data_IF_039393336286
#
_entry.id   IF_039393336286
#
_cell.length_a   1.000
_cell.length_b   1.000
_cell.length_c   1.000
_cell.angle_alpha   90.00
_cell.angle_beta   90.00
_cell.angle_gamma   90.00
#
_symmetry.space_group_name_H-M   'P 1'
#
loop_
_entity.id
_entity.type
_entity.pdbx_description
1 polymer ?
#
# COMPACT_ATOMS: atom_id res chain seq x y z
N UNK A 1 8.47 41.55 -22.76
CA UNK A 1 8.63 41.18 -21.49
C UNK A 1 10.73 41.00 -21.90
N UNK A 2 10.90 41.87 -20.63
CA UNK A 2 12.22 41.92 -20.96
C UNK A 2 13.37 40.45 -20.21
N UNK A 3 14.11 40.41 -20.82
CA UNK A 3 15.44 39.19 -20.33
C UNK A 3 15.33 39.24 -18.92
N UNK A 4 15.10 38.12 -18.64
CA UNK A 4 15.71 38.42 -17.42
C UNK A 4 17.07 38.63 -16.67
N UNK A 5 17.27 39.73 -15.93
CA UNK A 5 18.24 40.17 -15.47
C UNK A 5 19.05 39.20 -14.52
N UNK A 6 19.28 38.35 -14.36
CA UNK A 6 19.78 36.68 -13.16
C UNK A 6 19.51 35.81 -13.19
N UNK A 7 20.22 34.95 -13.66
CA UNK A 7 19.85 33.04 -13.58
C UNK A 7 19.13 32.76 -11.79
N UNK A 8 18.31 32.05 -11.74
CA UNK A 8 17.79 31.46 -10.34
C UNK A 8 16.86 30.07 -11.24
N UNK A 9 17.15 29.52 -10.30
CA UNK A 9 16.22 28.25 -10.12
C UNK A 9 14.80 28.02 -10.62
N UNK A 10 13.79 27.54 -11.34
CA UNK A 10 12.52 27.67 -11.24
C UNK A 10 11.56 27.66 -9.74
N UNK A 11 10.82 28.10 -9.64
CA UNK A 11 10.67 27.41 -8.26
C UNK A 11 9.30 26.60 -8.17
N UNK A 12 9.46 25.78 -7.32
CA UNK A 12 8.50 24.84 -7.33
C UNK A 12 8.89 23.48 -8.15
N UNK A 13 8.30 21.95 -8.06
CA UNK A 13 8.63 20.58 -9.01
C UNK A 13 7.60 20.99 -10.31
N UNK A 14 7.18 20.64 -11.45
CA UNK A 14 6.78 20.38 -12.16
C UNK A 14 6.42 18.99 -12.23
N UNK A 15 6.48 18.17 -11.39
CA UNK A 15 6.63 16.52 -11.15
C UNK A 15 5.36 16.28 -10.76
N UNK A 16 4.64 17.66 -10.06
CA UNK A 16 3.44 17.34 -9.21
C UNK A 16 2.53 18.36 -9.71
N UNK A 17 2.64 18.64 -10.97
CA UNK A 17 1.39 19.53 -11.93
C UNK A 17 0.53 18.02 -12.04
N UNK A 18 -1.24 18.69 -12.33
CA UNK A 18 -1.59 19.61 -11.71
C UNK A 18 -1.70 19.53 -10.02
N UNK A 19 -1.44 20.27 -9.55
CA UNK A 19 -2.08 20.41 -7.93
C UNK A 19 -3.59 20.73 -7.33
N UNK A 20 -4.03 19.43 -7.74
CA UNK A 20 -5.44 19.34 -7.22
C UNK A 20 -5.59 18.17 -6.10
N UNK A 21 -6.96 18.57 -5.70
CA UNK A 21 -7.31 17.82 -4.83
C UNK A 21 -7.12 16.08 -4.85
N UNK A 22 -6.55 15.56 -3.93
CA UNK A 22 -6.98 13.56 -4.23
C UNK A 22 -8.03 13.20 -4.48
N UNK A 23 -8.69 12.45 -5.56
CA UNK A 23 -9.69 11.75 -5.51
C UNK A 23 -10.32 10.69 -4.88
N UNK A 24 -9.22 10.17 -4.04
CA UNK A 24 -9.47 9.21 -3.00
C UNK A 24 -8.61 9.62 -1.52
N UNK A 25 -9.18 9.68 -0.43
CA UNK A 25 -8.71 9.50 0.56
C UNK A 25 -7.15 8.61 0.89
N UNK A 26 -7.69 7.72 0.40
CA UNK A 26 -6.82 6.11 0.92
C UNK A 26 -5.62 6.47 -0.36
N UNK A 27 -4.21 6.58 0.05
CA UNK A 27 -3.22 6.36 -1.29
C UNK A 27 -3.09 5.02 -2.07
N UNK A 28 -3.45 5.33 -3.26
CA UNK A 28 -2.94 3.90 -3.84
C UNK A 28 -1.14 4.00 -4.30
N UNK A 29 -1.25 2.47 -3.90
CA UNK A 29 0.04 2.43 -4.60
C UNK A 29 0.06 1.89 -6.04
N UNK A 30 1.37 2.94 -6.66
CA UNK A 30 1.34 2.49 -8.10
C UNK A 30 2.84 1.19 -8.46
N UNK A 31 3.76 0.91 -7.36
CA UNK A 31 4.46 0.15 -7.80
C UNK A 31 4.91 -0.50 -6.68
N UNK A 32 4.88 -1.73 -7.02
CA UNK A 32 5.43 -2.78 -5.87
C UNK A 32 6.81 -3.04 -6.09
N UNK A 33 7.63 -3.29 -4.94
CA UNK A 33 9.09 -3.97 -5.25
C UNK A 33 9.25 -5.43 -6.32
N UNK A 34 9.79 -5.62 -6.47
CA UNK A 34 10.20 -7.02 -7.30
C UNK A 34 10.81 -7.82 -5.91
N UNK A 35 9.85 -8.99 -5.94
CA UNK A 35 9.88 -9.71 -4.62
C UNK A 35 10.39 -10.89 -5.01
N UNK A 36 11.11 -11.83 -4.55
CA UNK A 36 11.60 -13.42 -5.14
C UNK A 36 12.06 -14.46 -3.65
N UNK A 37 11.23 -13.60 -2.59
CA UNK A 37 11.31 -14.72 -1.49
C UNK A 37 9.76 -15.35 -1.57
N UNK A 38 9.67 -16.29 0.04
CA UNK A 38 8.57 -17.04 0.09
C UNK A 38 7.12 -15.93 0.01
N UNK A 39 6.14 -16.13 0.07
CA UNK A 39 4.77 -15.61 -0.27
C UNK A 39 4.50 -14.55 1.04
N UNK A 40 4.25 -13.34 1.03
CA UNK A 40 4.11 -12.80 2.10
C UNK A 40 3.51 -11.33 1.64
N UNK A 41 2.81 -10.62 2.54
CA UNK A 41 2.46 -9.20 2.08
C UNK A 41 3.46 -7.85 2.33
N UNK A 42 3.47 -7.20 1.00
CA UNK A 42 4.69 -6.74 0.60
C UNK A 42 4.07 -4.94 1.46
N UNK A 43 2.99 -4.74 1.93
CA UNK A 43 2.75 -3.36 2.38
C UNK A 43 1.51 -3.71 3.76
N UNK A 44 1.40 -2.43 4.22
CA UNK A 44 0.40 -2.36 5.68
C UNK A 44 0.16 -0.88 5.37
N UNK A 45 -1.18 -0.83 6.50
CA UNK A 45 -1.99 0.32 6.44
C UNK A 45 -2.17 1.02 7.82
N UNK A 46 -2.25 2.04 8.06
CA UNK A 46 -1.95 2.69 9.63
C UNK A 46 -2.30 4.01 9.73
N UNK A 47 -2.54 4.08 10.97
CA UNK A 47 -3.12 5.64 11.54
C UNK A 47 -2.31 6.70 11.73
N UNK A 48 -1.71 7.74 11.54
CA UNK A 48 -0.78 8.64 11.89
C UNK A 48 -1.34 9.00 13.50
N UNK A 49 -1.12 8.56 14.15
CA UNK A 49 -1.12 9.07 16.04
C UNK A 49 -0.44 10.64 16.39
N UNK A 50 0.99 10.68 16.32
CA UNK A 50 1.52 12.01 17.19
C UNK A 50 2.93 11.80 16.14
N UNK A 51 3.64 12.89 16.73
CA UNK A 51 4.92 12.69 16.52
C UNK A 51 5.50 12.74 17.73
N UNK A 52 6.99 12.18 18.47
CA UNK A 52 7.88 12.46 19.56
C UNK A 52 9.25 12.41 19.01
N UNK A 53 10.03 12.60 19.78
CA UNK A 53 11.67 12.19 19.62
C UNK A 53 12.07 11.06 20.20
N UNK A 54 12.84 10.05 19.35
CA UNK A 54 13.60 9.24 20.59
C UNK A 54 15.40 9.39 20.97
N UNK A 55 15.85 8.80 21.51
CA UNK A 55 17.17 8.92 21.91
C UNK A 55 17.67 7.42 21.37
N UNK A 56 18.48 7.41 19.94
CA UNK A 56 19.07 5.84 19.92
C UNK A 56 20.75 5.99 19.55
N UNK A 57 20.95 4.83 20.29
CA UNK A 57 22.35 4.86 19.47
C UNK A 57 22.54 4.74 18.71
N UNK A 58 23.45 5.89 17.43
CA UNK A 58 24.38 6.02 16.13
C UNK A 58 25.02 4.59 15.82
N UNK A 59 24.26 3.51 15.12
CA UNK A 59 25.08 2.27 14.58
C UNK A 59 25.78 2.09 13.85
N UNK A 60 25.80 3.53 12.65
CA UNK A 60 26.52 3.56 11.15
C UNK A 60 27.93 3.61 12.35
N UNK A 61 28.88 2.80 11.90
CA UNK A 61 30.64 2.75 11.96
C UNK A 61 30.69 4.19 11.11
N UNK A 62 30.22 4.26 9.73
CA UNK A 62 30.81 5.41 9.30
C UNK A 62 30.65 6.51 9.57
N UNK A 63 29.43 6.79 10.79
CA UNK A 63 29.30 8.41 11.14
C UNK A 63 30.26 8.48 12.05
N UNK A 64 30.80 10.02 12.31
CA UNK A 64 31.45 10.63 13.16
C UNK A 64 30.64 10.32 14.96
N UNK A 65 29.49 10.34 15.17
CA UNK A 65 28.69 9.41 16.23
C UNK A 65 28.49 8.29 16.14
N UNK A 66 29.23 7.53 15.64
CA UNK A 66 29.01 5.91 16.17
C UNK A 66 29.31 5.52 17.44
N UNK A 67 28.01 5.00 18.39
CA UNK A 67 28.27 4.26 19.75
C UNK A 67 27.64 5.89 20.16
N UNK A 68 27.72 6.68 20.28
CA UNK A 68 27.12 7.72 20.50
C UNK A 68 25.17 8.02 20.54
N UNK A 69 24.82 8.51 21.96
CA UNK A 69 23.19 8.81 21.68
C UNK A 69 22.90 9.79 20.81
N UNK A 70 22.09 10.10 20.04
CA UNK A 70 21.20 10.85 18.82
C UNK A 70 19.78 10.84 18.76
N UNK A 71 19.11 12.71 19.09
CA UNK A 71 18.28 12.98 19.67
C UNK A 71 17.41 12.86 18.28
N UNK A 72 16.63 11.78 17.80
CA UNK A 72 16.09 11.61 16.18
C UNK A 72 14.32 12.05 16.75
N UNK A 73 13.78 12.91 15.59
CA UNK A 73 12.60 12.76 15.43
C UNK A 73 11.73 12.14 14.37
N UNK A 74 10.93 11.07 15.34
CA UNK A 74 9.86 10.12 15.20
C UNK A 74 8.76 10.28 15.27
N UNK A 75 7.57 9.74 13.99
CA UNK A 75 6.52 9.60 14.01
C UNK A 75 5.98 8.11 14.27
N UNK A 76 4.69 8.40 15.17
CA UNK A 76 4.05 7.27 15.64
C UNK A 76 2.70 6.83 14.93
N UNK A 77 2.56 5.58 14.20
CA UNK A 77 1.78 5.58 13.65
C UNK A 77 1.35 4.10 14.26
N UNK A 78 -0.36 4.53 14.46
CA UNK A 78 -0.92 3.31 15.28
C UNK A 78 -1.18 2.41 14.06
N UNK A 79 -0.82 0.49 14.20
CA UNK A 79 -1.28 -0.11 13.18
C UNK A 79 -2.03 -1.04 13.90
N UNK A 80 -3.45 -0.93 13.92
CA UNK A 80 -4.11 -2.30 14.05
C UNK A 80 -4.32 -3.61 13.30
N UNK A 81 -4.45 -4.76 14.18
CA UNK A 81 -4.36 -5.89 12.89
C UNK A 81 -5.21 -5.49 11.53
N UNK A 82 -4.83 -5.87 10.39
CA UNK A 82 -5.98 -5.76 9.36
C UNK A 82 -6.20 -7.42 8.88
N UNK A 83 -7.55 -7.24 8.43
CA UNK A 83 -8.15 -8.33 7.95
C UNK A 83 -8.42 -8.52 6.25
N UNK A 84 -7.56 -9.66 5.82
CA UNK A 84 -7.94 -9.87 4.49
C UNK A 84 -9.32 -10.42 4.17
N UNK A 85 -9.67 -10.06 3.07
CA UNK A 85 -11.05 -10.05 2.61
C UNK A 85 -10.97 -11.16 1.51
N UNK A 86 -10.11 -10.62 0.36
CA UNK A 86 -10.51 -11.38 -1.15
C UNK A 86 -8.40 -11.39 -1.86
N UNK A 87 -8.62 -12.30 -2.41
CA UNK A 87 -7.53 -12.49 -3.31
C UNK A 87 -8.31 -12.24 -4.72
N UNK A 88 -6.98 -11.65 -5.55
CA UNK A 88 -7.50 -11.29 -6.84
C UNK A 88 -6.27 -11.90 -7.53
N UNK A 89 -6.01 -12.28 -8.80
CA UNK A 89 -5.44 -12.70 -9.91
C UNK A 89 -5.57 -11.66 -11.37
N UNK A 90 -4.57 -11.44 -11.38
CA UNK A 90 -3.91 -10.77 -12.95
C UNK A 90 -2.88 -11.37 -13.68
N UNK A 91 -3.40 -11.51 -15.03
CA UNK A 91 -2.57 -11.70 -15.79
C UNK A 91 -2.33 -10.58 -16.60
N UNK A 92 -1.06 -10.57 -17.42
CA UNK A 92 -0.40 -9.98 -18.29
C UNK A 92 -0.90 -10.12 -19.64
N UNK A 93 -1.94 -8.82 -20.00
CA UNK A 93 -2.30 -8.99 -21.54
C UNK A 93 -1.03 -7.67 -22.75
N UNK A 94 -1.15 -7.58 -23.78
CA UNK A 94 -0.12 -6.74 -24.63
C UNK A 94 -1.08 -4.85 -23.78
N UNK A 95 -2.28 -5.08 -23.14
CA UNK A 95 -2.56 -3.40 -22.53
C UNK A 95 -2.44 -3.68 -20.89
N UNK A 96 -1.74 -4.72 -20.71
CA UNK A 96 -1.33 -4.41 -19.00
C UNK A 96 -2.34 -5.60 -18.30
N UNK A 97 -1.94 -5.54 -16.94
CA UNK A 97 -3.01 -6.34 -16.13
C UNK A 97 -4.16 -6.39 -15.93
N UNK A 98 -4.85 -7.57 -16.35
CA UNK A 98 -6.22 -7.40 -16.57
C UNK A 98 -6.32 -8.40 -15.13
N UNK A 99 -7.79 -8.19 -14.37
CA UNK A 99 -8.01 -9.02 -13.40
C UNK A 99 -8.72 -10.76 -14.55
N UNK A 100 -8.24 -11.60 -13.97
CA UNK A 100 -9.24 -12.71 -14.18
C UNK A 100 -10.14 -13.68 -13.45
N UNK A 101 -9.38 -13.72 -12.24
CA UNK A 101 -10.20 -14.16 -11.05
C UNK A 101 -9.94 -13.24 -9.80
N UNK A 102 -11.22 -13.48 -8.94
CA UNK A 102 -11.23 -13.01 -7.28
C UNK A 102 -12.01 -13.65 -6.71
N UNK A 103 -11.27 -14.20 -5.24
CA UNK A 103 -11.66 -14.93 -4.28
C UNK A 103 -12.31 -14.13 -2.85
N UNK A 104 -13.46 -13.78 -2.54
CA UNK A 104 -13.59 -13.21 -1.38
C UNK A 104 -14.08 -14.80 -0.08
N UNK A 105 -13.76 -14.10 0.88
CA UNK A 105 -13.74 -14.82 2.38
C UNK A 105 -14.70 -15.20 2.06
N UNK A 106 -15.54 -15.96 3.13
CA UNK A 106 -16.73 -16.24 3.75
C UNK A 106 -17.09 -15.65 5.22
N UNK A 107 -16.27 -14.86 5.92
CA UNK A 107 -16.64 -14.36 6.85
C UNK A 107 -16.17 -13.23 6.54
N UNK A 108 -16.93 -12.29 6.23
CA UNK A 108 -16.84 -10.93 5.97
C UNK A 108 -17.14 -9.66 7.11
N UNK A 109 -16.28 -9.31 7.24
CA UNK A 109 -16.71 -8.04 8.34
C UNK A 109 -18.01 -7.07 8.38
N UNK A 110 -17.96 -6.72 9.30
CA UNK A 110 -19.48 -5.82 9.64
C UNK A 110 -18.71 -4.12 9.07
N UNK A 111 -17.29 -3.94 9.11
CA UNK A 111 -16.63 -2.89 9.40
C UNK A 111 -16.79 -2.86 7.55
N UNK A 112 -16.46 -3.84 7.08
CA UNK A 112 -16.16 -3.81 5.23
C UNK A 112 -17.09 -3.56 5.07
N UNK A 113 -18.26 -4.37 5.20
CA UNK A 113 -19.85 -3.96 4.54
C UNK A 113 -20.55 -2.39 4.75
N UNK A 114 -20.34 -1.56 5.60
CA UNK A 114 -20.07 -0.39 5.92
C UNK A 114 -19.67 0.45 4.80
N UNK A 115 -18.21 -0.21 4.39
CA UNK A 115 -17.60 0.71 3.16
C UNK A 115 -17.66 0.13 1.79
N UNK A 116 -18.29 -0.86 1.66
CA UNK A 116 -18.42 -1.91 0.15
C UNK A 116 -18.99 -2.64 0.26
N UNK A 117 -20.40 -2.54 -0.57
CA UNK A 117 -21.22 -3.13 -1.24
C UNK A 117 -20.29 -4.98 -1.52
N UNK A 118 -21.17 -5.90 -0.77
CA UNK A 118 -20.42 -7.00 -0.89
C UNK A 118 -21.80 -7.78 -1.27
N UNK A 119 -21.64 -8.92 -2.16
CA UNK A 119 -22.59 -10.43 -2.29
C UNK A 119 -23.13 -10.51 -1.15
N UNK A 120 -24.65 -11.03 -1.52
CA UNK A 120 -25.17 -11.55 -0.38
C UNK A 120 -25.03 -12.87 0.25
N UNK A 121 -25.12 -13.89 -1.52
CA UNK A 121 -24.59 -14.91 -1.42
C UNK A 121 -23.70 -15.34 -2.46
N UNK A 122 -22.63 -16.23 -2.26
CA UNK A 122 -21.22 -15.88 -2.55
C UNK A 122 -20.79 -17.79 -2.60
N UNK A 123 -20.36 -18.28 -3.50
CA UNK A 123 -19.63 -19.36 -3.39
C UNK A 123 -18.64 -19.87 -3.34
N UNK A 124 -18.06 -19.46 -2.29
CA UNK A 124 -16.62 -19.90 -2.04
C UNK A 124 -15.42 -20.73 -2.97
N UNK A 125 -16.47 -22.26 -2.37
CA UNK A 125 -15.27 -23.39 -2.95
C UNK A 125 -15.83 -23.48 -4.27
N UNK A 126 -16.19 -22.80 -5.21
CA UNK A 126 -16.50 -23.21 -6.58
C UNK A 126 -15.67 -21.83 -7.42
N UNK A 127 -15.62 -20.84 -6.54
CA UNK A 127 -14.60 -19.81 -6.96
C UNK A 127 -13.24 -20.01 -6.47
N UNK A 128 -12.67 -20.41 -5.50
CA UNK A 128 -11.53 -21.02 -5.25
C UNK A 128 -11.18 -22.26 -6.10
N UNK A 129 -11.75 -23.41 -6.66
CA UNK A 129 -11.91 -23.91 -7.91
C UNK A 129 -11.02 -23.26 -9.14
N UNK A 130 -12.10 -22.26 -9.70
CA UNK A 130 -11.75 -21.44 -10.38
C UNK A 130 -10.60 -20.85 -10.26
N UNK A 131 -10.21 -20.31 -9.51
CA UNK A 131 -8.47 -20.04 -8.99
C UNK A 131 -7.07 -20.58 -9.25
N UNK A 132 -7.47 -21.90 -8.55
CA UNK A 132 -6.60 -22.54 -8.45
C UNK A 132 -6.59 -23.15 -10.21
N UNK A 133 -7.70 -23.36 -10.85
CA UNK A 133 -7.69 -24.10 -12.23
C UNK A 133 -6.31 -23.15 -13.27
N UNK A 134 -6.42 -21.82 -12.74
CA UNK A 134 -5.65 -20.81 -13.57
C UNK A 134 -4.33 -20.14 -12.99
N UNK A 135 -4.23 -20.57 -12.11
CA UNK A 135 -3.06 -20.08 -11.50
C UNK A 135 -1.55 -20.11 -12.13
N UNK A 136 -1.45 -20.94 -12.80
CA UNK A 136 -0.20 -21.33 -14.15
C UNK A 136 -0.44 -20.11 -15.00
N UNK A 137 -1.76 -19.15 -15.11
CA UNK A 137 -1.82 -18.39 -15.50
C UNK A 137 -1.75 -16.87 -15.67
N UNK A 138 -2.04 -16.55 -14.27
CA UNK A 138 -1.82 -15.26 -13.24
C UNK A 138 -0.11 -15.17 -13.49
N UNK A 139 -0.15 -13.41 -13.78
CA UNK A 139 1.30 -13.27 -14.07
C UNK A 139 1.46 -12.16 -12.36
N UNK A 140 0.28 -12.34 -11.89
CA UNK A 140 0.11 -11.48 -10.47
C UNK A 140 -0.71 -11.54 -9.52
N UNK A 141 -0.48 -11.68 -7.85
CA UNK A 141 -1.36 -12.35 -7.05
C UNK A 141 -1.58 -10.76 -5.94
N UNK A 142 -2.52 -10.34 -5.87
CA UNK A 142 -2.67 -9.55 -4.95
C UNK A 142 -4.05 -10.19 -3.60
N UNK A 143 -4.01 -9.28 -2.99
CA UNK A 143 -4.27 -9.20 -0.97
C UNK A 143 -4.72 -8.20 -1.36
N UNK A 144 -6.55 -8.35 -1.07
CA UNK A 144 -7.48 -7.15 -0.21
C UNK A 144 -7.15 -7.01 0.98
N UNK A 145 -7.00 -6.26 1.98
CA UNK A 145 -7.22 -6.42 2.56
C UNK A 145 -8.26 -4.89 3.49
N UNK A 146 -8.75 -4.93 4.66
CA UNK A 146 -9.08 -3.82 5.07
C UNK A 146 -8.91 -3.61 6.64
N UNK A 147 -8.65 -2.26 7.32
CA UNK A 147 -8.85 -1.83 8.73
C UNK A 147 -9.51 -2.31 9.14
N UNK A 148 -9.32 -2.13 10.67
CA UNK A 148 -10.29 -2.78 11.45
C UNK A 148 -10.09 -1.41 12.22
N UNK A 149 -10.81 -0.19 12.24
CA UNK A 149 -11.11 0.92 13.33
C UNK A 149 -11.72 1.24 14.69
N UNK A 150 -12.01 -0.38 15.15
CA UNK A 150 -12.66 0.00 16.82
C UNK A 150 -11.71 -0.85 17.31
N UNK A 151 -10.73 -1.33 17.12
CA UNK A 151 -9.23 -1.74 17.52
C UNK A 151 -8.73 -0.50 17.81
#
# INVERSE_FOLDING_TARGET
MAHRKKNAPRRGSLAYLPRGRASKFVPRIKNWPEYNGAAKLLGFIGYKAGMTHAVVTEDNPESPFSGQETVIPVTVIDTPPVRPFSIRGYRATPYGLKLVTEVLSDGLSEDLRKAQPLPKEYDHDAKMKEFESKLDSLAEIRMLVHTQPRL
#
